data_IF_652828689822
#
_entry.id   IF_652828689822
#
_cell.length_a   1.000
_cell.length_b   1.000
_cell.length_c   1.000
_cell.angle_alpha   90.00
_cell.angle_beta   90.00
_cell.angle_gamma   90.00
#
_symmetry.space_group_name_H-M   'P 1'
#
loop_
_entity.id
_entity.type
_entity.pdbx_description
1 polymer ?
#
# COMPACT_ATOMS: atom_id res chain seq x y z
N UNK A 1 -41.64 -41.65 23.62
CA UNK A 1 -40.50 -41.86 22.53
C UNK A 1 -40.34 -40.28 22.20
N UNK A 2 -41.64 -39.51 21.27
CA UNK A 2 -41.65 -38.59 20.84
C UNK A 2 -40.68 -37.89 21.06
N UNK A 3 -40.80 -37.12 22.76
CA UNK A 3 -39.87 -35.92 23.50
C UNK A 3 -38.62 -35.79 23.48
N UNK A 4 -38.18 -37.02 22.96
CA UNK A 4 -36.31 -37.17 23.21
C UNK A 4 -35.80 -36.75 21.62
N UNK A 5 -36.62 -36.89 20.88
CA UNK A 5 -36.06 -36.78 19.03
C UNK A 5 -36.37 -34.82 19.09
N UNK A 6 -37.33 -34.58 19.84
CA UNK A 6 -38.00 -32.98 19.70
C UNK A 6 -36.55 -32.24 20.15
N UNK A 7 -36.38 -32.40 21.71
CA UNK A 7 -35.12 -32.04 22.39
C UNK A 7 -33.81 -31.76 21.34
N UNK A 8 -33.55 -33.09 21.04
CA UNK A 8 -32.30 -33.41 20.02
C UNK A 8 -32.26 -32.43 18.84
N UNK A 9 -33.54 -32.30 18.47
CA UNK A 9 -33.48 -31.14 16.63
C UNK A 9 -33.27 -29.87 17.60
N UNK A 10 -33.93 -29.58 18.61
CA UNK A 10 -33.76 -28.00 19.25
C UNK A 10 -32.32 -28.06 19.79
N UNK A 11 -31.76 -28.78 20.13
CA UNK A 11 -30.13 -28.43 20.83
C UNK A 11 -29.64 -28.20 19.18
N UNK A 12 -29.48 -29.66 18.45
CA UNK A 12 -29.01 -29.21 16.68
C UNK A 12 -29.29 -28.00 16.16
N UNK A 13 -30.18 -27.47 16.16
CA UNK A 13 -30.56 -26.02 16.09
C UNK A 13 -30.07 -24.83 16.53
N UNK A 14 -30.27 -24.72 17.91
CA UNK A 14 -29.43 -23.62 18.76
C UNK A 14 -27.84 -24.35 18.63
N UNK A 15 -27.15 -25.19 17.77
CA UNK A 15 -25.43 -25.66 18.13
C UNK A 15 -25.43 -24.46 16.54
N UNK A 16 -26.11 -25.00 15.55
CA UNK A 16 -26.13 -24.45 14.76
C UNK A 16 -26.07 -23.01 14.19
N UNK A 17 -27.23 -22.29 15.17
CA UNK A 17 -27.22 -21.40 15.50
C UNK A 17 -26.26 -20.39 16.50
N UNK A 18 -25.54 -21.33 16.96
CA UNK A 18 -24.18 -20.70 17.90
C UNK A 18 -23.04 -20.63 17.03
N UNK A 19 -22.99 -21.79 15.74
CA UNK A 19 -22.12 -21.70 14.95
C UNK A 19 -22.12 -20.87 13.91
N UNK A 20 -22.75 -20.40 13.46
CA UNK A 20 -23.44 -19.22 12.55
C UNK A 20 -23.49 -17.56 13.12
N UNK A 21 -23.76 -17.63 14.63
CA UNK A 21 -23.20 -16.58 15.43
C UNK A 21 -21.77 -16.57 15.40
N UNK A 22 -21.04 -16.96 14.95
CA UNK A 22 -19.50 -16.73 15.17
C UNK A 22 -19.36 -16.17 13.60
N UNK A 23 -20.09 -14.91 14.47
CA UNK A 23 -19.71 -13.48 13.20
C UNK A 23 -18.39 -13.18 13.50
N UNK A 24 -17.23 -13.34 12.84
CA UNK A 24 -15.83 -12.85 12.68
C UNK A 24 -16.05 -11.31 13.85
N UNK A 25 -15.22 -11.30 14.91
CA UNK A 25 -15.49 -10.35 15.87
C UNK A 25 -14.41 -9.10 14.80
N UNK A 26 -15.79 -8.09 14.42
CA UNK A 26 -15.25 -6.84 13.66
C UNK A 26 -13.87 -6.28 14.88
N UNK A 27 -13.05 -6.62 14.48
CA UNK A 27 -12.38 -5.52 14.89
C UNK A 27 -11.97 -4.31 14.55
N UNK A 28 -12.45 -3.07 15.47
CA UNK A 28 -13.05 -2.16 14.95
C UNK A 28 -11.60 -1.12 14.85
N UNK A 29 -10.85 -1.11 13.76
CA UNK A 29 -9.53 -0.56 13.87
C UNK A 29 -9.82 1.14 13.86
N UNK A 30 -9.08 1.84 13.68
CA UNK A 30 -8.81 3.03 13.98
C UNK A 30 -8.86 3.66 11.68
N UNK A 31 -10.10 4.31 11.42
CA UNK A 31 -10.35 4.99 10.34
C UNK A 31 -8.84 5.89 9.30
N UNK A 32 -8.63 5.07 8.29
CA UNK A 32 -7.92 6.60 7.80
C UNK A 32 -8.74 7.08 6.96
N UNK A 33 -8.29 8.68 6.86
CA UNK A 33 -8.72 9.10 6.38
C UNK A 33 -8.55 9.14 5.13
N UNK A 34 -9.75 9.26 4.43
CA UNK A 34 -10.06 8.84 3.04
C UNK A 34 -11.36 9.79 2.27
N UNK A 35 -11.40 10.49 1.30
CA UNK A 35 -12.39 11.21 0.71
C UNK A 35 -13.68 9.65 0.25
N UNK A 36 -14.81 10.64 0.16
CA UNK A 36 -15.91 9.97 -0.11
C UNK A 36 -15.31 9.82 -1.79
N UNK A 37 -15.37 8.41 -2.11
CA UNK A 37 -15.26 8.25 -3.40
C UNK A 37 -17.03 8.24 -4.16
N UNK A 38 -17.79 8.53 -4.27
CA UNK A 38 -19.22 8.59 -4.76
C UNK A 38 -18.81 10.59 -4.80
N UNK A 39 -18.25 11.27 -4.24
CA UNK A 39 -18.08 12.64 -4.67
C UNK A 39 -17.19 13.14 -5.25
N UNK A 40 -16.52 12.39 -6.08
CA UNK A 40 -15.19 12.71 -7.03
C UNK A 40 -15.66 11.99 -8.21
N UNK A 41 -14.88 12.52 -9.11
CA UNK A 41 -14.75 12.20 -10.64
C UNK A 41 -13.48 11.40 -10.97
N UNK A 42 -13.20 10.45 -11.14
CA UNK A 42 -12.22 9.43 -11.42
C UNK A 42 -12.44 8.85 -12.26
N UNK A 43 -11.36 8.49 -13.10
CA UNK A 43 -10.72 8.09 -14.29
C UNK A 43 -9.96 6.95 -13.65
N UNK A 44 -10.34 5.53 -14.97
CA UNK A 44 -9.77 4.09 -14.85
C UNK A 44 -8.52 4.18 -15.87
N UNK A 45 -7.39 3.38 -15.22
CA UNK A 45 -6.20 3.01 -16.04
C UNK A 45 -5.92 2.15 -15.31
N UNK A 46 -4.99 1.17 -16.24
CA UNK A 46 -4.64 -0.31 -15.87
C UNK A 46 -3.50 -0.38 -16.73
N UNK A 47 -2.45 -1.38 -15.63
CA UNK A 47 -0.98 -1.74 -16.28
C UNK A 47 -1.72 -3.28 -16.52
N UNK A 48 -0.38 -4.41 -17.10
CA UNK A 48 -0.29 -5.83 -17.14
C UNK A 48 -0.61 -6.30 -15.96
N UNK A 49 -0.59 -5.85 -15.08
CA UNK A 49 -0.68 -6.27 -13.52
C UNK A 49 -2.00 -5.96 -12.71
N UNK A 50 -2.44 -4.63 -12.83
CA UNK A 50 -3.10 -3.79 -12.08
C UNK A 50 -3.85 -2.59 -12.43
N UNK A 51 -5.37 -2.95 -12.37
CA UNK A 51 -6.75 -1.73 -12.76
C UNK A 51 -6.68 -1.06 -11.73
N UNK A 52 -6.61 0.25 -11.41
CA UNK A 52 -6.93 1.24 -10.75
C UNK A 52 -7.81 2.68 -11.03
N UNK A 53 -8.66 3.34 -9.90
CA UNK A 53 -9.31 4.63 -10.33
C UNK A 53 -8.71 5.93 -9.52
N UNK A 54 -8.32 6.73 -10.09
CA UNK A 54 -7.50 8.10 -9.70
C UNK A 54 -8.32 9.26 -10.17
N UNK A 55 -7.91 10.45 -8.87
CA UNK A 55 -8.19 11.73 -9.74
C UNK A 55 -6.82 12.49 -10.69
N UNK A 56 -7.83 11.99 -12.10
CA UNK A 56 -7.14 13.06 -13.18
C UNK A 56 -7.04 14.41 -13.15
N UNK A 57 -7.20 14.70 -12.13
CA UNK A 57 -6.93 16.43 -12.38
C UNK A 57 -5.64 17.09 -11.75
N UNK A 58 -5.58 16.01 -10.48
CA UNK A 58 -4.59 16.15 -9.57
C UNK A 58 -3.05 14.92 -9.75
N UNK A 59 -3.73 13.57 -10.39
CA UNK A 59 -2.58 12.66 -11.06
C UNK A 59 -2.44 12.55 -11.93
N UNK A 60 -0.90 11.98 -13.05
CA UNK A 60 -0.80 11.52 -13.81
C UNK A 60 -0.33 10.19 -13.85
N UNK A 61 -1.44 9.41 -14.68
CA UNK A 61 -0.73 7.86 -15.08
C UNK A 61 -0.09 7.73 -15.83
N UNK A 62 0.77 6.59 -15.52
CA UNK A 62 1.84 6.16 -16.47
C UNK A 62 1.54 4.74 -16.11
N UNK A 63 0.59 3.89 -17.79
CA UNK A 63 0.30 2.09 -17.25
C UNK A 63 1.52 1.78 -18.06
N UNK A 64 2.95 2.50 -18.93
CA UNK A 64 3.47 1.51 -19.39
C UNK A 64 4.49 1.29 -18.27
N UNK A 65 4.63 1.56 -16.82
CA UNK A 65 5.60 1.10 -15.73
C UNK A 65 5.08 0.09 -15.28
N UNK A 66 5.61 -0.73 -14.75
CA UNK A 66 5.34 -1.76 -13.41
C UNK A 66 6.10 -1.48 -12.52
N UNK A 67 5.42 -1.56 -11.02
CA UNK A 67 4.61 -1.17 -10.68
C UNK A 67 3.72 -0.15 -11.39
N UNK A 68 2.23 -0.21 -11.16
CA UNK A 68 1.25 1.45 -11.83
C UNK A 68 1.61 2.22 -11.04
N UNK A 69 2.32 3.31 -11.64
CA UNK A 69 2.49 4.74 -11.38
C UNK A 69 1.94 6.31 -11.82
N UNK A 70 1.98 6.94 -10.80
CA UNK A 70 0.86 8.24 -10.59
C UNK A 70 1.70 8.98 -10.36
N UNK A 71 1.93 10.57 -11.19
CA UNK A 71 2.80 11.39 -10.55
C UNK A 71 1.84 12.64 -10.12
N UNK A 72 1.89 13.20 -9.36
CA UNK A 72 1.38 14.26 -9.06
C UNK A 72 1.62 15.97 -9.64
N UNK A 73 0.38 16.12 -10.25
CA UNK A 73 0.39 16.81 -11.07
C UNK A 73 1.13 18.16 -11.00
N UNK A 74 0.83 19.02 -9.50
CA UNK A 74 1.35 20.37 -9.20
C UNK A 74 2.42 20.40 -8.67
N UNK A 75 3.24 19.19 -8.89
CA UNK A 75 4.66 19.04 -8.62
C UNK A 75 5.74 18.47 -10.02
N UNK A 76 5.27 18.42 -11.19
CA UNK A 76 5.80 18.21 -12.64
C UNK A 76 6.78 19.12 -12.78
N UNK A 77 7.12 20.26 -12.46
CA UNK A 77 7.92 21.35 -12.44
C UNK A 77 9.23 20.54 -12.04
N UNK A 78 9.43 19.76 -11.00
CA UNK A 78 10.68 19.28 -10.05
C UNK A 78 10.94 17.65 -11.06
N UNK A 79 11.74 17.82 -11.94
CA UNK A 79 11.92 16.07 -12.57
C UNK A 79 12.66 15.64 -11.50
N UNK A 80 13.60 16.29 -10.74
CA UNK A 80 14.40 15.46 -9.41
C UNK A 80 13.60 14.89 -8.19
N UNK A 81 12.48 15.48 -8.01
CA UNK A 81 11.50 15.33 -6.87
C UNK A 81 10.42 15.22 -7.43
N UNK A 82 10.16 14.05 -7.61
CA UNK A 82 9.15 13.70 -8.21
C UNK A 82 7.94 13.36 -6.96
N UNK A 83 7.15 14.13 -6.70
CA UNK A 83 5.94 13.11 -5.71
C UNK A 83 4.83 12.34 -6.77
N UNK A 84 5.11 10.57 -6.26
CA UNK A 84 4.43 9.73 -7.20
C UNK A 84 3.95 8.81 -5.61
N UNK A 85 3.26 8.03 -6.53
CA UNK A 85 1.87 6.83 -6.05
C UNK A 85 2.65 5.56 -6.81
N UNK A 86 2.96 4.58 -6.37
CA UNK A 86 3.30 3.24 -7.10
C UNK A 86 1.98 2.59 -6.50
N UNK A 87 1.39 1.98 -7.27
CA UNK A 87 0.31 0.31 -7.01
C UNK A 87 0.90 -0.62 -7.52
N UNK A 88 0.88 -1.83 -6.64
CA UNK A 88 1.41 -3.24 -6.70
C UNK A 88 0.86 -4.22 -6.26
N UNK A 89 0.08 -5.25 -7.11
CA UNK A 89 -0.58 -6.61 -6.63
C UNK A 89 0.48 -7.29 -6.08
N UNK A 90 0.28 -8.06 -5.03
CA UNK A 90 1.38 -8.67 -4.43
C UNK A 90 0.74 -10.47 -4.71
N UNK A 91 -0.47 -10.58 -4.16
CA UNK A 91 -0.84 -11.75 -3.83
C UNK A 91 -2.82 -12.36 -4.27
N UNK A 92 -2.92 -13.07 -4.82
CA UNK A 92 -4.39 -13.49 -4.38
C UNK A 92 -4.84 -14.84 -3.12
N UNK A 93 -5.87 -14.48 -3.07
CA UNK A 93 -6.53 -15.05 -2.01
C UNK A 93 -6.33 -15.11 -0.55
N UNK A 94 -6.22 -13.62 -0.19
CA UNK A 94 -6.48 -13.14 1.06
C UNK A 94 -7.48 -12.88 1.14
N UNK A 95 -8.25 -13.15 2.55
CA UNK A 95 -9.53 -12.69 2.96
C UNK A 95 -9.45 -11.60 3.81
N UNK A 96 -8.37 -11.16 4.55
CA UNK A 96 -8.85 -9.77 5.27
C UNK A 96 -6.84 -10.02 5.86
N UNK A 97 -6.68 -8.45 6.16
CA UNK A 97 -5.40 -8.39 7.22
C UNK A 97 -5.85 -8.34 8.41
N UNK A 98 -4.39 -9.04 9.12
CA UNK A 98 -4.68 -9.12 10.74
C UNK A 98 -3.67 -8.62 11.70
N UNK A 99 -3.39 -8.09 12.25
CA UNK A 99 -2.00 -7.61 13.40
C UNK A 99 -0.77 -8.97 13.08
N UNK A 100 -1.02 -10.16 13.13
CA UNK A 100 -0.45 -11.19 12.56
C UNK A 100 0.95 -10.76 10.93
N UNK A 101 -0.27 -10.12 10.29
CA UNK A 101 0.18 -9.92 9.16
C UNK A 101 1.23 -8.85 8.39
N UNK A 102 1.08 -7.82 9.87
CA UNK A 102 1.82 -6.29 9.70
C UNK A 102 2.90 -7.25 9.90
N UNK A 103 4.15 -7.79 10.54
CA UNK A 103 5.24 -8.49 10.85
C UNK A 103 5.55 -8.81 9.23
N UNK A 104 4.90 -9.64 8.52
CA UNK A 104 5.07 -10.20 7.06
C UNK A 104 5.05 -9.16 6.08
N UNK A 105 4.14 -7.97 6.07
CA UNK A 105 4.32 -6.98 5.23
C UNK A 105 5.46 -6.11 5.64
N UNK A 106 5.66 -5.58 6.99
CA UNK A 106 6.83 -5.06 7.72
C UNK A 106 8.80 -5.76 6.60
N UNK A 107 8.35 -6.95 6.73
CA UNK A 107 9.41 -7.55 6.42
C UNK A 107 9.98 -7.73 5.18
N UNK A 108 8.15 -7.77 3.84
CA UNK A 108 8.55 -7.34 2.49
C UNK A 108 9.01 -6.06 2.30
N UNK A 109 8.79 -4.78 3.13
CA UNK A 109 8.90 -3.56 3.01
C UNK A 109 10.58 -3.21 3.23
N UNK A 110 10.91 -4.00 4.38
CA UNK A 110 12.29 -4.20 5.18
C UNK A 110 13.11 -4.80 4.07
N UNK A 111 12.77 -5.79 3.22
CA UNK A 111 13.49 -6.72 2.69
C UNK A 111 13.90 -6.02 0.97
N UNK A 112 13.11 -5.68 0.80
CA UNK A 112 13.07 -4.89 -0.48
C UNK A 112 14.21 -3.37 -0.35
N UNK A 113 14.28 -2.89 1.22
CA UNK A 113 15.28 -1.85 1.65
C UNK A 113 16.28 -1.60 2.27
N UNK A 114 16.40 -2.71 3.46
CA UNK A 114 17.08 -3.44 3.98
C UNK A 114 17.97 -2.64 4.77
N UNK A 115 18.25 -1.42 4.27
CA UNK A 115 19.13 -0.88 5.43
C UNK A 115 18.93 0.95 4.79
N UNK A 116 17.94 1.35 4.41
CA UNK A 116 17.76 2.90 3.79
C UNK A 116 16.41 3.37 4.30
N UNK A 117 15.20 2.25 4.91
CA UNK A 117 13.94 2.66 5.22
C UNK A 117 14.10 2.39 6.28
N UNK A 118 13.53 3.31 7.17
CA UNK A 118 13.13 3.75 8.78
C UNK A 118 11.91 3.98 8.82
N UNK A 119 11.15 2.86 9.43
CA UNK A 119 9.80 2.56 9.98
C UNK A 119 9.54 3.87 11.53
N UNK A 120 9.18 4.57 10.99
CA UNK A 120 8.25 5.91 12.05
C UNK A 120 6.88 5.44 12.86
N UNK A 121 6.05 5.16 11.50
CA UNK A 121 5.27 4.86 12.34
C UNK A 121 4.53 3.38 11.53
N UNK A 122 4.12 2.23 12.27
CA UNK A 122 3.35 1.64 11.62
C UNK A 122 1.75 1.11 12.23
N UNK A 123 0.49 0.40 11.71
CA UNK A 123 -0.79 0.41 12.83
C UNK A 123 -1.61 -0.18 11.61
N UNK A 124 -2.42 -0.77 12.18
CA UNK A 124 -3.81 -1.47 11.69
C UNK A 124 -4.79 -0.22 11.34
N UNK A 125 -5.36 -0.12 10.19
CA UNK A 125 -6.69 0.86 10.15
C UNK A 125 -7.79 0.25 9.56
N UNK A 126 -8.17 0.76 8.91
CA UNK A 126 -9.64 0.28 8.53
C UNK A 126 -9.67 1.85 7.23
N UNK A 127 -10.18 1.07 6.26
CA UNK A 127 -10.72 1.81 4.69
C UNK A 127 -11.97 1.14 4.29
N UNK A 128 -13.06 1.66 4.39
CA UNK A 128 -14.27 1.43 4.01
C UNK A 128 -14.59 0.25 4.98
N UNK A 129 -14.40 0.26 6.09
CA UNK A 129 -14.47 -0.81 7.14
C UNK A 129 -13.68 -2.24 6.90
N UNK A 130 -13.43 -2.01 5.63
CA UNK A 130 -12.05 -3.21 6.00
C UNK A 130 -11.13 -2.86 6.50
N UNK A 131 -10.28 -3.95 6.63
CA UNK A 131 -9.04 -4.11 7.69
C UNK A 131 -8.11 -3.97 6.33
N UNK A 132 -6.63 -2.86 6.67
CA UNK A 132 -5.66 -2.42 6.37
C UNK A 132 -4.60 -1.93 7.31
N UNK A 133 -3.31 -2.21 6.15
CA UNK A 133 -2.09 -1.85 7.34
C UNK A 133 -1.59 -0.16 6.84
N UNK A 134 -1.38 0.45 7.44
CA UNK A 134 -0.25 1.85 7.29
C UNK A 134 1.07 1.87 7.96
N UNK A 135 1.94 2.12 7.01
CA UNK A 135 3.03 2.45 7.35
C UNK A 135 3.16 3.58 6.94
N UNK A 136 4.41 4.44 8.00
CA UNK A 136 5.04 5.46 7.02
C UNK A 136 6.70 5.71 7.92
N UNK A 137 7.66 6.02 6.80
CA UNK A 137 8.85 5.99 7.16
C UNK A 137 9.68 7.30 6.18
N UNK A 138 10.97 7.39 6.51
CA UNK A 138 12.06 7.45 5.53
C UNK A 138 12.96 6.70 5.23
N UNK A 139 13.57 6.81 3.39
CA UNK A 139 14.56 6.44 3.45
C UNK A 139 15.47 7.14 2.97
N UNK A 140 16.69 6.89 3.05
CA UNK A 140 18.15 7.37 3.36
C UNK A 140 18.73 6.61 2.32
N UNK A 141 19.94 7.06 1.42
CA UNK A 141 21.03 6.43 0.61
C UNK A 141 22.14 6.12 1.57
N UNK A 142 22.28 5.15 1.55
CA UNK A 142 23.96 4.71 2.64
C UNK A 142 24.61 4.15 1.45
N UNK A 143 25.60 3.83 2.05
CA UNK A 143 27.15 3.26 1.21
C UNK A 143 26.92 1.81 0.76
N UNK A 144 25.89 1.02 1.73
CA UNK A 144 25.16 -0.46 1.72
C UNK A 144 24.27 -0.43 0.02
N UNK A 145 23.59 0.63 0.12
CA UNK A 145 22.45 1.03 -0.55
C UNK A 145 23.44 1.06 -2.32
N UNK A 146 23.85 2.13 -2.21
CA UNK A 146 25.26 2.48 -3.41
C UNK A 146 25.54 1.19 -3.88
N UNK A 147 26.32 0.18 -2.47
CA UNK A 147 26.51 -0.61 -3.93
C UNK A 147 25.67 -1.99 -3.80
N UNK A 148 24.64 -2.14 -3.21
CA UNK A 148 23.91 -2.62 -4.09
C UNK A 148 22.80 -2.48 -5.38
N UNK A 149 22.92 -0.98 -5.73
CA UNK A 149 22.34 -0.84 -6.85
C UNK A 149 23.54 -0.73 -7.89
N UNK A 150 24.93 -0.42 -7.53
CA UNK A 150 25.61 -0.91 -8.51
C UNK A 150 26.04 -2.93 -8.84
N UNK A 151 25.57 -3.72 -7.96
CA UNK A 151 25.80 -4.70 -7.66
C UNK A 151 24.64 -5.58 -8.44
N UNK A 152 23.01 -5.09 -8.74
CA UNK A 152 22.19 -5.03 -9.37
C UNK A 152 22.26 -4.36 -10.82
N UNK A 153 23.32 -4.06 -11.04
CA UNK A 153 23.06 -3.06 -12.09
C UNK A 153 22.16 -2.31 -12.24
N UNK A 154 21.56 -1.40 -11.62
CA UNK A 154 20.68 -0.55 -11.37
C UNK A 154 21.26 1.12 -11.59
N UNK A 155 22.71 0.70 -11.26
CA UNK A 155 23.72 1.92 -11.58
C UNK A 155 24.84 1.21 -12.21
N UNK A 156 25.39 2.00 -12.75
CA UNK A 156 27.18 1.57 -12.63
C UNK A 156 27.66 2.56 -12.22
N UNK A 157 29.13 2.20 -12.26
CA UNK A 157 30.48 3.18 -10.69
C UNK A 157 30.22 4.01 -11.85
N UNK A 158 30.13 4.60 -12.92
CA UNK A 158 30.29 5.50 -13.98
C UNK A 158 29.36 6.08 -14.01
N UNK A 159 28.06 6.16 -13.90
CA UNK A 159 26.90 6.29 -13.82
C UNK A 159 27.28 7.63 -12.42
N UNK A 160 27.17 6.65 -11.35
CA UNK A 160 27.29 7.73 -10.38
C UNK A 160 28.24 8.47 -10.35
N UNK A 161 29.73 8.50 -10.70
CA UNK A 161 30.98 9.33 -10.85
C UNK A 161 30.63 10.38 -11.80
N UNK A 162 30.05 10.44 -12.75
CA UNK A 162 28.94 11.07 -13.73
C UNK A 162 27.92 12.30 -13.03
N UNK A 163 27.66 12.08 -11.53
CA UNK A 163 26.57 12.73 -11.12
C UNK A 163 27.43 13.70 -9.77
N UNK A 164 28.36 13.02 -9.55
CA UNK A 164 29.31 13.69 -8.63
C UNK A 164 30.34 12.67 -7.37
N UNK A 165 29.48 11.67 -8.01
CA UNK A 165 30.18 10.81 -6.92
C UNK A 165 28.71 10.22 -5.59
N UNK A 166 29.46 9.38 -4.67
CA UNK A 166 28.70 8.87 -3.84
C UNK A 166 29.06 9.69 -2.85
N UNK A 167 29.14 10.82 -2.34
CA UNK A 167 29.42 11.91 -1.49
C UNK A 167 27.84 12.62 -1.84
N UNK A 168 27.34 12.61 -2.85
CA UNK A 168 26.31 13.93 -3.83
C UNK A 168 25.11 12.73 -2.90
N UNK A 169 24.70 11.49 -3.40
CA UNK A 169 24.23 10.62 -3.13
C UNK A 169 23.79 10.34 -1.78
N UNK A 170 25.15 10.29 -0.90
CA UNK A 170 24.59 10.31 0.25
C UNK A 170 24.50 11.23 1.00
N UNK A 171 24.33 12.59 0.66
CA UNK A 171 24.27 14.04 1.04
C UNK A 171 22.53 14.35 0.48
N UNK A 172 21.84 13.12 -0.33
CA UNK A 172 20.44 13.59 -0.61
C UNK A 172 19.92 13.71 0.35
N UNK A 173 19.15 14.57 1.21
CA UNK A 173 17.95 14.48 1.90
C UNK A 173 16.68 13.17 2.16
N UNK A 174 17.15 12.85 3.59
CA UNK A 174 15.68 11.85 3.55
C UNK A 174 14.30 11.82 2.67
N UNK A 175 14.35 10.72 2.17
CA UNK A 175 12.92 11.09 1.74
C UNK A 175 11.47 10.14 2.17
N UNK A 176 10.84 10.69 2.53
CA UNK A 176 9.52 10.80 3.41
C UNK A 176 8.55 9.26 2.12
N UNK A 177 8.42 7.79 2.75
CA UNK A 177 7.43 7.06 1.98
C UNK A 177 6.09 6.66 2.88
N UNK A 178 4.94 6.57 2.31
CA UNK A 178 4.17 6.02 2.85
C UNK A 178 3.77 4.64 2.31
N UNK A 179 2.81 3.78 2.80
CA UNK A 179 2.90 2.22 2.42
C UNK A 179 1.57 1.83 3.02
N UNK A 180 0.51 1.62 1.87
CA UNK A 180 -0.98 0.81 3.08
C UNK A 180 -1.30 -0.36 1.88
N UNK A 181 -1.18 -1.36 2.98
CA UNK A 181 -1.44 -2.63 2.45
C UNK A 181 -3.31 -2.82 2.48
N UNK A 182 -3.36 -3.44 1.19
CA UNK A 182 -5.08 -3.72 1.26
C UNK A 182 -5.65 -4.55 0.45
N UNK A 183 -6.64 -5.13 0.37
CA UNK A 183 -7.58 -6.27 0.19
C UNK A 183 -8.47 -5.87 -0.53
N UNK A 184 -8.91 -6.26 -1.56
CA UNK A 184 -9.98 -5.71 -2.50
C UNK A 184 -10.09 -7.38 -3.49
N UNK A 185 -11.76 -7.53 -3.45
CA UNK A 185 -12.07 -9.13 -4.09
C UNK A 185 -10.86 -10.30 -3.68
N UNK A 186 -9.98 -10.27 -2.66
CA UNK A 186 -9.67 -11.41 -2.49
C UNK A 186 -7.99 -10.83 -2.50
N UNK A 187 -7.88 -10.32 -3.14
CA UNK A 187 -6.14 -9.76 -3.76
C UNK A 187 -5.85 -8.82 -2.90
N UNK A 188 -4.64 -8.95 -2.75
CA UNK A 188 -3.71 -7.84 -1.50
C UNK A 188 -3.04 -7.21 -2.47
N UNK A 189 -3.11 -6.19 -2.45
CA UNK A 189 -2.07 -4.66 -2.84
C UNK A 189 -1.66 -3.76 -1.84
N UNK A 190 -0.15 -3.37 -2.59
CA UNK A 190 0.28 -2.46 -1.57
C UNK A 190 0.49 -1.21 -2.73
N UNK A 191 0.28 0.01 -2.23
CA UNK A 191 0.29 1.42 -2.21
C UNK A 191 1.46 1.75 -1.96
N UNK A 192 2.48 2.25 -2.47
CA UNK A 192 4.13 3.24 -1.74
C UNK A 192 3.58 4.93 -2.59
N UNK A 193 3.73 5.77 -1.85
CA UNK A 193 3.54 7.66 -1.79
C UNK A 193 4.56 7.71 -1.32
N UNK A 194 5.58 8.50 -2.35
CA UNK A 194 6.54 9.29 -2.04
C UNK A 194 6.35 10.65 -2.01
N UNK A 195 6.58 11.32 -0.86
CA UNK A 195 6.62 13.07 -0.73
C UNK A 195 7.80 13.38 0.25
N UNK A 196 8.37 14.97 -0.17
CA UNK A 196 9.51 15.53 0.31
C UNK A 196 9.22 16.24 1.26
N UNK A 197 7.99 16.72 1.17
CA UNK A 197 7.33 17.84 2.25
C UNK A 197 6.02 17.72 3.19
N UNK A 198 6.04 18.30 4.15
CA UNK A 198 4.50 17.86 4.91
C UNK A 198 2.90 17.81 4.28
N UNK A 199 3.31 19.11 3.41
CA UNK A 199 2.39 19.74 2.76
C UNK A 199 1.69 18.71 1.61
N UNK A 200 2.68 18.30 0.99
CA UNK A 200 2.69 16.94 0.22
C UNK A 200 1.95 15.56 0.34
N UNK A 201 2.04 15.56 2.09
CA UNK A 201 1.68 14.40 2.28
C UNK A 201 0.28 14.22 2.38
N UNK A 202 -0.20 15.00 2.42
CA UNK A 202 -2.04 14.85 2.74
C UNK A 202 -2.26 14.42 1.25
N UNK A 203 -1.79 15.21 0.38
CA UNK A 203 -2.32 15.14 -0.77
C UNK A 203 -1.87 13.58 -1.60
N UNK A 204 -0.71 13.10 -1.20
CA UNK A 204 0.02 11.68 -1.30
C UNK A 204 -1.18 10.93 -0.39
N UNK A 205 -1.34 10.92 0.83
CA UNK A 205 -2.25 10.21 1.68
C UNK A 205 -4.03 9.87 1.20
N UNK A 206 -4.05 10.88 0.48
CA UNK A 206 -5.74 11.11 -0.51
C UNK A 206 -5.82 10.26 -1.32
N UNK A 207 -4.54 10.60 -2.40
CA UNK A 207 -4.25 9.73 -3.81
C UNK A 207 -4.64 8.10 -2.94
N UNK A 208 -3.42 7.65 -2.11
CA UNK A 208 -2.92 6.28 -1.92
C UNK A 208 -4.66 5.92 -1.17
N UNK A 209 -5.40 6.34 -0.57
CA UNK A 209 -6.67 5.72 -0.21
C UNK A 209 -7.38 5.57 -1.02
N UNK A 210 -7.80 6.36 -2.27
CA UNK A 210 -8.18 6.16 -3.56
C UNK A 210 -8.04 5.02 -4.41
N UNK A 211 -6.31 5.00 -4.39
CA UNK A 211 -5.65 3.62 -5.40
C UNK A 211 -6.17 2.35 -4.39
N UNK A 212 -5.69 2.19 -2.96
CA UNK A 212 -6.12 1.56 -2.27
C UNK A 212 -7.55 0.50 -2.07
N UNK A 213 -8.55 1.47 -2.31
CA UNK A 213 -10.03 1.23 -2.14
C UNK A 213 -10.18 0.87 -3.69
N UNK A 214 -9.55 0.83 -4.54
CA UNK A 214 -10.19 0.93 -6.59
C UNK A 214 -9.46 0.17 -7.12
N UNK A 215 -7.88 -0.36 -6.39
CA UNK A 215 -7.14 -1.76 -7.53
C UNK A 215 -7.67 -2.74 -7.39
N UNK A 216 -7.54 -2.92 -8.76
CA UNK A 216 -8.68 -4.59 -8.81
C UNK A 216 -7.06 -5.54 -9.68
N UNK A 217 -7.20 -6.62 -9.42
CA UNK A 217 -5.79 -7.69 -10.18
C UNK A 217 -6.58 -7.58 -11.99
N UNK A 218 -5.43 -7.55 -12.54
CA UNK A 218 -5.63 -7.86 -14.23
C UNK A 218 -5.10 -9.08 -14.60
N UNK A 219 -6.63 -9.71 -14.76
CA UNK A 219 -6.32 -11.94 -14.75
C UNK A 219 -6.86 -11.43 -16.21
#
# INVERSE_FOLDING_TARGET
MKMKESLLAALLGALVLLLCACGESKVDYPALDAPDLDTMTLSEVANGSVRAKYDASEWLADPSIDPLTFYYLADTSDEENMVNINVNFLLSGVKRLTEDDMSDMLAEVEGEYSNELTIQEKRMCSLDGSAAIYMEGTMQFTDKTIDLMIENGAFTQEEIDAIGGRDVLLSVPPVSQLYIFSVNGGDLFICTGTYFSADQKADVLEGMTVLARTAESVT
#
